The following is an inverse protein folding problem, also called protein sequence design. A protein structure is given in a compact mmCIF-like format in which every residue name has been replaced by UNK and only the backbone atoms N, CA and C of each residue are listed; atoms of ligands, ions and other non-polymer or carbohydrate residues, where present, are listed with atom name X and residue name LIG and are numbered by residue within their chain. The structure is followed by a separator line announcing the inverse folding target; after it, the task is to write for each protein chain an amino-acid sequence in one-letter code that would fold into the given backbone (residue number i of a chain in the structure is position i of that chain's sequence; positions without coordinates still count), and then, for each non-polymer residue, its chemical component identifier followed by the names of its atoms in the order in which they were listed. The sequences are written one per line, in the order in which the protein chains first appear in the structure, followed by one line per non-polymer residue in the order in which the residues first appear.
data_IF_880385782284
#
_entry.id   IF_880385782284
#
_cell.length_a   1.000
_cell.length_b   1.000
_cell.length_c   1.000
_cell.angle_alpha   90.00
_cell.angle_beta   90.00
_cell.angle_gamma   90.00
#
_symmetry.space_group_name_H-M   'P 1'
#
loop_
_entity.id
_entity.type
_entity.pdbx_description
1 polymer ?
#
# COMPACT_ATOMS: atom_id res chain seq x y z
N UNK A 1 -25.22 -4.65 -23.86
CA UNK A 1 -25.75 -6.13 -22.17
C UNK A 1 -24.25 -6.23 -21.86
N UNK A 2 -23.58 -5.65 -20.68
CA UNK A 2 -22.34 -5.57 -19.99
C UNK A 2 -22.48 -6.81 -18.24
N UNK A 3 -22.11 -7.87 -18.50
CA UNK A 3 -22.31 -8.36 -17.51
C UNK A 3 -21.72 -8.41 -15.97
N UNK A 4 -22.59 -8.06 -14.98
CA UNK A 4 -21.81 -7.37 -13.87
C UNK A 4 -21.54 -8.78 -13.42
N UNK A 5 -19.94 -8.85 -12.86
CA UNK A 5 -19.52 -10.10 -11.98
C UNK A 5 -19.18 -10.15 -10.84
N UNK A 6 -20.30 -9.94 -10.47
CA UNK A 6 -20.26 -10.19 -9.01
C UNK A 6 -19.46 -11.31 -8.04
N UNK A 7 -17.98 -10.57 -8.05
CA UNK A 7 -17.03 -11.74 -7.05
C UNK A 7 -17.55 -11.69 -5.90
N UNK A 8 -18.17 -12.51 -5.29
CA UNK A 8 -18.12 -13.47 -4.11
C UNK A 8 -17.39 -13.70 -3.24
N UNK A 9 -16.92 -12.13 -2.36
CA UNK A 9 -15.33 -12.25 -1.76
C UNK A 9 -15.91 -13.04 -0.10
N UNK A 10 -14.84 -13.64 0.16
CA UNK A 10 -14.43 -14.35 1.27
C UNK A 10 -15.45 -13.20 2.94
N UNK A 11 -15.82 -13.84 3.66
CA UNK A 11 -15.99 -13.38 4.63
C UNK A 11 -15.02 -12.78 6.06
N UNK A 12 -14.81 -11.81 5.21
CA UNK A 12 -13.54 -10.77 5.81
C UNK A 12 -14.18 -9.74 6.02
N UNK A 13 -14.45 -9.11 7.65
CA UNK A 13 -15.02 -8.03 7.71
C UNK A 13 -15.03 -7.05 6.81
N UNK A 14 -15.70 -5.48 6.83
CA UNK A 14 -15.46 -4.66 5.84
C UNK A 14 -13.54 -4.49 5.83
N UNK A 15 -13.19 -3.97 4.63
CA UNK A 15 -11.76 -3.77 4.36
C UNK A 15 -11.87 -2.03 4.76
N UNK A 16 -10.90 -1.62 5.72
CA UNK A 16 -10.95 -0.32 5.75
C UNK A 16 -9.89 0.38 5.29
N UNK A 17 -9.39 1.36 4.58
CA UNK A 17 -7.66 1.42 3.96
C UNK A 17 -7.39 2.36 4.69
N UNK A 18 -6.53 2.94 5.53
CA UNK A 18 -5.82 4.03 5.91
C UNK A 18 -4.79 4.52 4.66
N UNK A 19 -4.73 5.80 4.62
CA UNK A 19 -3.35 6.42 3.48
C UNK A 19 -3.64 7.94 4.08
N UNK A 20 -2.27 8.28 3.95
CA UNK A 20 -1.91 9.45 4.06
C UNK A 20 -2.20 10.68 2.88
N UNK A 21 -3.05 11.27 3.43
CA UNK A 21 -3.08 12.45 2.17
C UNK A 21 -1.99 13.37 1.57
N UNK A 22 -1.06 12.66 1.31
CA UNK A 22 0.27 13.60 1.08
C UNK A 22 -0.01 13.99 -0.28
N UNK A 23 -0.93 13.67 -1.28
CA UNK A 23 -1.24 14.40 -2.43
C UNK A 23 -2.35 14.75 -3.46
N UNK A 24 -3.32 15.88 -3.62
CA UNK A 24 -4.30 16.30 -3.94
C UNK A 24 -4.79 15.92 -5.34
N UNK A 25 -3.92 14.92 -6.52
CA UNK A 25 -4.31 14.65 -7.00
C UNK A 25 -4.70 13.53 -6.95
N UNK A 26 -3.71 12.49 -6.21
CA UNK A 26 -4.05 11.19 -6.38
C UNK A 26 -5.39 10.64 -5.36
N UNK A 27 -5.85 11.95 -4.33
CA UNK A 27 -6.83 11.96 -4.03
C UNK A 27 -8.32 12.00 -4.30
N UNK A 28 -8.47 12.58 -5.59
CA UNK A 28 -9.57 12.42 -6.63
C UNK A 28 -10.02 11.38 -7.24
N UNK A 29 -9.08 10.80 -7.99
CA UNK A 29 -9.27 9.83 -8.98
C UNK A 29 -9.35 8.03 -7.83
N UNK A 30 -9.01 7.95 -6.71
CA UNK A 30 -9.00 7.29 -5.58
C UNK A 30 -10.45 6.88 -4.93
N UNK A 31 -10.89 8.20 -4.48
CA UNK A 31 -12.12 8.27 -4.02
C UNK A 31 -13.48 8.17 -5.03
N UNK A 32 -13.16 8.38 -5.89
CA UNK A 32 -13.80 7.98 -7.02
C UNK A 32 -14.03 6.18 -7.43
N UNK A 33 -13.20 5.14 -7.16
CA UNK A 33 -12.59 4.39 -7.46
C UNK A 33 -13.06 3.60 -6.25
N UNK A 34 -12.44 3.80 -5.16
CA UNK A 34 -12.68 2.70 -3.54
C UNK A 34 -13.96 2.32 -3.21
N UNK A 35 -15.14 3.30 -3.59
CA UNK A 35 -16.23 2.29 -3.43
C UNK A 35 -16.61 1.19 -4.40
N UNK A 36 -16.12 1.39 -5.76
CA UNK A 36 -16.29 0.38 -6.50
C UNK A 36 -15.53 -1.17 -5.85
N UNK A 37 -15.15 -0.79 -5.14
CA UNK A 37 -13.93 -2.19 -4.33
C UNK A 37 -14.78 -2.79 -3.62
N UNK A 38 -15.67 -2.07 -2.76
CA UNK A 38 -16.47 -2.24 -1.24
C UNK A 38 -15.90 -1.68 -0.27
N UNK A 39 -15.20 -1.01 -0.27
CA UNK A 39 -14.14 -0.64 0.92
C UNK A 39 -14.57 0.34 1.81
N UNK A 40 -14.39 0.99 2.43
CA UNK A 40 -14.23 2.24 3.32
C UNK A 40 -13.23 2.86 3.42
N UNK A 41 -13.08 4.34 3.69
CA UNK A 41 -11.48 4.56 3.66
C UNK A 41 -12.28 5.97 4.63
N UNK A 42 -10.74 5.22 5.73
CA UNK A 42 -10.76 6.25 6.83
C UNK A 42 -10.35 7.26 6.51
N UNK A 43 -10.60 8.50 6.93
CA UNK A 43 -10.16 9.74 7.11
C UNK A 43 -9.05 10.08 7.64
N UNK A 44 -7.73 9.81 7.58
CA UNK A 44 -6.64 10.81 8.82
C UNK A 44 -6.58 12.14 8.70
N UNK A 45 -6.10 12.52 9.70
CA UNK A 45 -5.44 13.72 9.82
C UNK A 45 -4.35 14.19 8.99
N UNK A 46 -4.39 15.38 8.65
CA UNK A 46 -3.62 15.94 7.34
C UNK A 46 -2.03 15.33 7.76
N UNK A 47 -1.04 14.55 7.37
CA UNK A 47 -0.17 14.96 7.29
C UNK A 47 0.64 14.22 8.75
N UNK A 48 0.26 13.56 9.36
CA UNK A 48 1.09 12.44 10.25
C UNK A 48 1.54 11.16 10.32
N UNK A 49 3.08 11.24 9.75
CA UNK A 49 3.30 9.62 9.55
C UNK A 49 3.65 8.79 10.80
N UNK A 50 3.38 9.29 11.59
CA UNK A 50 3.29 8.62 13.26
C UNK A 50 1.57 8.00 13.24
N UNK A 51 1.45 8.50 12.72
CA UNK A 51 -0.74 7.61 12.60
C UNK A 51 -0.59 6.61 11.62
N UNK A 52 0.18 6.50 10.86
CA UNK A 52 0.48 5.03 9.85
C UNK A 52 1.84 4.12 10.23
N UNK A 53 1.41 3.49 11.88
CA UNK A 53 2.69 2.61 12.45
C UNK A 53 3.05 2.40 11.13
N UNK A 54 2.42 0.99 10.45
CA UNK A 54 2.96 -0.02 9.31
C UNK A 54 3.65 0.74 8.64
N UNK A 55 3.16 1.53 7.45
CA UNK A 55 4.01 2.34 6.50
C UNK A 55 5.19 3.11 6.76
N UNK A 56 5.13 3.63 8.13
CA UNK A 56 6.45 4.25 8.58
C UNK A 56 7.56 3.18 8.87
N UNK A 57 7.32 1.94 9.48
CA UNK A 57 7.94 0.86 9.91
C UNK A 57 8.36 0.54 8.73
N UNK A 58 7.55 0.40 7.59
CA UNK A 58 8.04 -0.33 6.57
C UNK A 58 8.86 0.35 5.66
N UNK A 59 8.55 1.64 5.33
CA UNK A 59 9.88 2.75 4.40
C UNK A 59 11.08 2.40 5.80
N UNK A 60 11.22 2.71 6.78
CA UNK A 60 12.42 2.84 7.51
C UNK A 60 12.88 1.48 7.87
N UNK A 61 12.13 0.00 7.79
CA UNK A 61 13.22 -1.05 7.29
C UNK A 61 13.65 -1.11 5.54
N UNK A 62 13.23 -0.73 5.22
CA UNK A 62 13.45 -0.83 3.25
C UNK A 62 14.57 0.20 3.17
N UNK A 63 14.59 1.60 3.40
CA UNK A 63 15.72 2.39 3.82
C UNK A 63 17.02 2.08 4.49
N UNK A 64 16.63 1.18 5.04
CA UNK A 64 18.18 0.64 6.16
C UNK A 64 18.17 -0.73 5.37
N UNK A 65 17.81 -1.33 4.58
CA UNK A 65 17.95 -2.72 4.22
C UNK A 65 18.81 -2.17 2.26
N UNK A 66 18.53 -1.19 1.70
CA UNK A 66 18.77 -0.34 0.80
C UNK A 66 20.31 0.57 1.64
N UNK A 67 20.53 0.36 2.62
CA UNK A 67 22.07 1.35 3.28
C UNK A 67 23.12 0.51 2.55
N UNK A 68 24.14 0.80 1.93
CA UNK A 68 24.54 0.55 1.25
C UNK A 68 24.83 -0.43 0.39
N UNK A 69 23.59 -1.01 0.28
CA UNK A 69 23.15 -1.50 -1.28
C UNK A 69 23.41 -1.01 -2.96
N UNK A 70 24.37 -1.37 -4.06
CA UNK A 70 24.55 -1.29 -4.65
C UNK A 70 23.96 -1.97 -5.80
N UNK A 71 23.15 -1.27 -6.77
CA UNK A 71 21.82 -1.92 -8.20
C UNK A 71 22.54 -1.24 -9.44
N UNK A 72 23.56 -2.18 -10.01
CA UNK A 72 23.67 -1.90 -11.36
C UNK A 72 22.51 -1.18 -12.48
N UNK A 73 21.59 -2.21 -12.00
CA UNK A 73 20.44 -1.42 -12.90
C UNK A 73 19.15 -1.45 -12.52
N UNK A 74 17.74 -1.32 -13.15
CA UNK A 74 16.92 -1.04 -12.83
C UNK A 74 16.23 -2.82 -12.70
N UNK A 75 16.31 -3.73 -13.54
CA UNK A 75 16.56 -5.15 -12.95
C UNK A 75 17.10 -5.49 -12.08
N UNK A 76 18.37 -5.58 -11.42
CA UNK A 76 18.93 -5.86 -10.54
C UNK A 76 18.25 -5.11 -9.01
N UNK A 77 17.46 -3.96 -9.60
CA UNK A 77 16.75 -3.16 -8.35
C UNK A 77 15.33 -3.96 -7.84
N UNK A 78 14.52 -4.45 -9.16
CA UNK A 78 13.48 -5.06 -9.10
C UNK A 78 14.06 -6.68 -8.09
N UNK A 79 14.46 -7.23 -8.68
CA UNK A 79 15.19 -8.81 -7.88
C UNK A 79 15.16 -8.27 -6.90
N UNK A 80 16.09 -7.39 -6.01
CA UNK A 80 16.60 -7.17 -4.95
C UNK A 80 14.99 -6.73 -4.08
N UNK A 81 14.30 -5.73 -4.62
CA UNK A 81 13.00 -5.62 -3.87
C UNK A 81 11.98 -6.70 -3.75
N UNK A 82 11.76 -7.34 -4.69
CA UNK A 82 10.95 -8.36 -4.75
C UNK A 82 11.35 -9.53 -4.08
N UNK A 83 12.84 -10.00 -3.51
CA UNK A 83 13.39 -10.45 -2.54
C UNK A 83 13.27 -10.21 -0.82
N UNK A 84 13.78 -8.87 -1.04
CA UNK A 84 13.30 -8.24 -0.04
C UNK A 84 11.74 -8.63 0.96
N UNK A 85 10.53 -7.84 -0.16
CA UNK A 85 9.73 -8.04 0.12
C UNK A 85 8.85 -9.71 0.77
N UNK A 86 9.83 -10.67 -0.09
CA UNK A 86 9.15 -12.29 0.24
C UNK A 86 10.24 -12.53 1.31
N UNK A 87 11.12 -11.58 1.92
CA UNK A 87 11.75 -11.91 3.15
C UNK A 87 10.73 -11.35 4.35
N UNK A 88 10.44 -10.46 4.66
CA UNK A 88 9.50 -9.76 5.11
C UNK A 88 8.29 -11.08 5.84
N UNK A 89 8.54 -10.54 7.73
CA UNK A 89 7.57 -11.82 8.38
C UNK A 89 6.29 -11.57 7.88
N UNK A 90 5.46 -12.58 7.75
CA UNK A 90 3.80 -12.52 7.11
C UNK A 90 2.88 -11.47 8.81
N UNK A 91 3.62 -11.02 9.46
CA UNK A 91 3.36 -10.45 10.92
C UNK A 91 3.52 -9.19 10.62
N UNK A 92 4.53 -8.67 9.19
CA UNK A 92 4.38 -7.14 9.34
C UNK A 92 3.70 -5.83 9.39
#
# INVERSE_FOLDING_TARGET
MTTKIARKGANYGTIQFLHDPARPLFIRVARQKLPDFGSEVLTSALYRPDLVPRDYQLLLTLSNALQGKACDDEDDLDGWLSNFFESLPVQF
#
